data_IF_266097922181
#
_entry.id   IF_266097922181
#
_cell.length_a   1.000
_cell.length_b   1.000
_cell.length_c   1.000
_cell.angle_alpha   90.00
_cell.angle_beta   90.00
_cell.angle_gamma   90.00
#
_symmetry.space_group_name_H-M   'P 1'
#
loop_
_entity.id
_entity.type
_entity.pdbx_description
1 polymer ?
#
# COMPACT_ATOMS: atom_id res chain seq x y z
N UNK A 1 -29.78 -18.14 -14.89
CA UNK A 1 -29.18 -17.18 -13.65
C UNK A 1 -30.64 -16.95 -12.53
N UNK A 2 -30.34 -17.49 -11.68
CA UNK A 2 -31.60 -17.66 -10.60
C UNK A 2 -31.98 -15.86 -10.08
N UNK A 3 -31.65 -14.61 -10.36
CA UNK A 3 -31.73 -13.64 -9.92
C UNK A 3 -31.57 -12.13 -10.82
N UNK A 4 -32.70 -11.71 -11.37
CA UNK A 4 -32.65 -10.46 -11.52
C UNK A 4 -32.17 -9.64 -11.47
N UNK A 5 -31.61 -8.34 -11.16
CA UNK A 5 -31.16 -7.41 -10.60
C UNK A 5 -32.04 -6.33 -10.16
N UNK A 6 -32.16 -6.05 -9.10
CA UNK A 6 -33.28 -4.90 -8.51
C UNK A 6 -32.69 -3.30 -8.69
N UNK A 7 -33.56 -3.03 -9.29
CA UNK A 7 -33.59 -1.39 -9.12
C UNK A 7 -33.44 -1.05 -8.08
N UNK A 8 -32.20 0.30 -7.84
CA UNK A 8 -32.03 0.88 -6.75
C UNK A 8 -32.17 2.41 -6.60
N UNK A 9 -32.46 2.71 -7.71
CA UNK A 9 -32.40 4.47 -7.98
C UNK A 9 -33.82 4.62 -8.44
N UNK A 10 -34.10 6.04 -9.07
CA UNK A 10 -35.37 6.22 -9.84
C UNK A 10 -34.95 5.99 -11.01
N UNK A 11 -33.98 6.26 -11.81
CA UNK A 11 -34.08 5.89 -13.67
C UNK A 11 -34.30 4.22 -13.54
N UNK A 12 -34.96 4.11 -14.75
CA UNK A 12 -34.60 2.48 -14.91
C UNK A 12 -34.19 2.46 -16.36
N UNK A 13 -33.61 1.25 -16.92
CA UNK A 13 -33.14 0.48 -17.81
C UNK A 13 -34.26 -0.11 -18.16
N UNK A 14 -34.06 -0.48 -20.05
CA UNK A 14 -34.91 -1.14 -20.21
C UNK A 14 -34.60 -2.81 -19.60
N UNK A 15 -35.93 -3.42 -19.83
CA UNK A 15 -35.25 -5.12 -19.31
C UNK A 15 -34.38 -5.92 -20.13
N UNK A 16 -34.63 -5.52 -21.57
CA UNK A 16 -33.09 -6.20 -22.79
C UNK A 16 -32.26 -5.75 -22.46
N UNK A 17 -31.98 -4.15 -22.57
CA UNK A 17 -31.24 -2.99 -22.40
C UNK A 17 -30.41 -3.53 -20.79
N UNK A 18 -30.70 -4.13 -19.50
CA UNK A 18 -30.48 -4.89 -18.63
C UNK A 18 -29.93 -6.18 -18.61
N UNK A 19 -30.65 -7.09 -19.47
CA UNK A 19 -30.32 -8.59 -19.47
C UNK A 19 -28.75 -8.36 -20.32
N UNK A 20 -28.60 -7.47 -21.07
CA UNK A 20 -27.39 -7.34 -22.23
C UNK A 20 -26.29 -6.65 -21.62
N UNK A 21 -26.48 -5.43 -20.56
CA UNK A 21 -25.52 -5.41 -19.88
C UNK A 21 -24.86 -5.67 -18.77
N UNK A 22 -25.97 -6.16 -18.08
CA UNK A 22 -25.40 -7.40 -16.92
C UNK A 22 -24.21 -8.27 -17.74
N UNK A 23 -24.41 -8.98 -18.59
CA UNK A 23 -23.91 -10.42 -19.21
C UNK A 23 -22.69 -9.56 -19.45
N UNK A 24 -22.85 -8.77 -20.26
CA UNK A 24 -20.99 -8.12 -20.48
C UNK A 24 -20.55 -6.80 -19.38
N UNK A 25 -21.49 -6.48 -18.43
CA UNK A 25 -20.40 -6.23 -17.39
C UNK A 25 -19.02 -6.77 -16.69
N UNK A 26 -18.20 -5.95 -16.50
CA UNK A 26 -16.79 -6.52 -15.79
C UNK A 26 -17.21 -6.45 -14.58
N UNK A 27 -17.01 -7.60 -13.92
CA UNK A 27 -17.02 -7.95 -12.58
C UNK A 27 -15.83 -7.65 -11.88
N UNK A 28 -15.99 -7.12 -11.22
CA UNK A 28 -14.68 -6.69 -9.78
C UNK A 28 -15.18 -6.72 -8.51
N UNK A 29 -14.64 -7.62 -7.71
CA UNK A 29 -15.25 -8.16 -6.42
C UNK A 29 -16.56 -8.26 -6.68
N UNK A 30 -17.66 -8.14 -5.20
CA UNK A 30 -19.12 -8.26 -5.32
C UNK A 30 -19.86 -7.37 -6.62
N UNK A 31 -19.26 -6.33 -6.95
CA UNK A 31 -20.06 -5.17 -7.79
C UNK A 31 -18.96 -5.91 -8.99
N UNK A 32 -20.23 -4.70 -10.30
CA UNK A 32 -19.72 -4.94 -11.60
C UNK A 32 -20.03 -3.50 -12.39
N UNK A 33 -19.27 -3.51 -13.41
CA UNK A 33 -19.03 -2.30 -14.16
C UNK A 33 -19.56 -2.60 -15.61
N UNK A 34 -20.81 -1.99 -16.12
CA UNK A 34 -21.40 -2.47 -17.26
C UNK A 34 -21.23 -1.04 -18.04
N UNK A 35 -21.87 -0.58 -19.10
CA UNK A 35 -21.68 -0.13 -19.96
C UNK A 35 -22.70 0.98 -20.15
N UNK A 36 -23.98 0.38 -19.00
CA UNK A 36 -25.17 1.31 -19.09
C UNK A 36 -25.35 2.00 -17.50
N UNK A 37 -25.00 0.79 -16.65
CA UNK A 37 -25.41 0.64 -15.53
C UNK A 37 -24.02 0.30 -14.17
N UNK A 38 -23.82 0.37 -12.77
CA UNK A 38 -23.36 -0.13 -11.95
C UNK A 38 -24.18 -1.14 -11.37
N UNK A 39 -23.65 -2.25 -10.93
CA UNK A 39 -24.02 -3.50 -10.23
C UNK A 39 -23.35 -3.41 -8.68
N UNK A 40 -24.43 -3.67 -8.39
CA UNK A 40 -23.94 -3.33 -6.35
C UNK A 40 -24.05 -4.77 -5.94
N UNK A 41 -23.36 -4.95 -4.69
CA UNK A 41 -24.15 -6.26 -3.76
C UNK A 41 -24.66 -5.57 -2.82
N UNK A 42 -25.78 -7.08 -2.39
CA UNK A 42 -26.58 -7.08 -1.33
C UNK A 42 -25.04 -7.70 -0.19
N UNK A 43 -26.00 -7.31 0.73
CA UNK A 43 -24.69 -8.32 2.25
C UNK A 43 -24.47 -9.51 1.67
N UNK A 44 -25.46 -10.53 0.97
CA UNK A 44 -25.05 -11.72 0.90
C UNK A 44 -24.77 -12.21 -0.87
N UNK A 45 -25.42 -10.91 -1.47
CA UNK A 45 -25.44 -11.60 -2.90
C UNK A 45 -24.92 -10.37 -4.00
N UNK A 46 -23.98 -11.00 -4.62
CA UNK A 46 -22.82 -10.56 -5.52
C UNK A 46 -24.11 -9.52 -6.43
N UNK A 47 -24.01 -8.41 -7.19
CA UNK A 47 -24.60 -8.00 -8.41
C UNK A 47 -25.97 -7.61 -8.02
N UNK A 48 -26.62 -7.66 -6.78
CA UNK A 48 -28.25 -7.78 -6.63
C UNK A 48 -28.91 -6.92 -7.12
N UNK A 49 -28.10 -5.56 -7.33
CA UNK A 49 -28.85 -4.27 -7.36
C UNK A 49 -28.09 -3.49 -8.78
N UNK A 50 -28.80 -2.74 -9.13
CA UNK A 50 -28.25 -1.63 -10.66
C UNK A 50 -28.67 -0.48 -10.46
N UNK A 51 -27.93 0.47 -10.66
CA UNK A 51 -28.21 1.78 -10.90
C UNK A 51 -27.40 2.10 -12.15
N UNK A 52 -28.56 2.76 -12.60
CA UNK A 52 -28.06 3.65 -14.12
C UNK A 52 -27.21 4.71 -13.70
N UNK A 53 -26.24 5.18 -14.50
CA UNK A 53 -24.81 5.99 -14.21
C UNK A 53 -25.41 7.46 -14.31
N UNK A 54 -27.02 7.50 -14.92
CA UNK A 54 -27.84 8.66 -15.24
C UNK A 54 -28.06 8.83 -13.73
N UNK A 55 -28.35 8.59 -12.84
CA UNK A 55 -28.97 8.34 -11.08
C UNK A 55 -27.36 8.75 -10.53
N UNK A 56 -26.43 8.72 -10.88
CA UNK A 56 -24.96 8.45 -10.00
C UNK A 56 -24.51 9.37 -9.84
N UNK A 57 -24.43 10.39 -8.84
CA UNK A 57 -23.42 11.42 -8.47
C UNK A 57 -21.84 11.24 -8.32
N UNK A 58 -21.84 10.24 -7.07
CA UNK A 58 -20.74 10.28 -6.85
C UNK A 58 -20.06 8.81 -6.42
N UNK A 59 -19.21 8.35 -6.45
CA UNK A 59 -18.67 7.02 -6.45
C UNK A 59 -17.51 6.96 -5.89
N UNK A 60 -17.00 6.41 -4.82
CA UNK A 60 -15.66 6.62 -3.49
C UNK A 60 -15.77 5.87 -2.78
N UNK A 61 -14.46 5.54 -2.42
CA UNK A 61 -13.99 4.63 -1.46
C UNK A 61 -14.13 5.28 -0.05
N UNK A 62 -14.47 4.61 1.09
CA UNK A 62 -14.08 5.12 2.51
C UNK A 62 -13.61 3.92 3.46
N UNK A 63 -12.75 4.44 3.82
CA UNK A 63 -11.90 3.47 4.71
C UNK A 63 -12.29 3.07 6.56
N UNK A 64 -13.40 2.44 6.99
CA UNK A 64 -13.35 1.98 8.15
C UNK A 64 -12.31 1.66 8.33
N UNK A 65 -11.58 2.69 10.08
CA UNK A 65 -11.00 1.94 10.88
C UNK A 65 -11.40 0.85 12.27
N UNK A 66 -11.24 -0.32 12.16
CA UNK A 66 -12.24 -1.07 12.90
C UNK A 66 -10.89 -0.66 14.24
N UNK A 67 -11.37 -0.11 15.17
CA UNK A 67 -10.94 -0.28 16.51
C UNK A 67 -10.73 -1.98 17.06
N UNK A 68 -9.18 -2.49 17.14
CA UNK A 68 -9.09 -3.77 17.13
C UNK A 68 -10.01 -4.98 17.74
N UNK A 69 -10.13 -5.55 17.08
CA UNK A 69 -11.42 -6.89 17.62
C UNK A 69 -10.25 -7.51 18.14
N UNK A 70 -10.78 -8.81 18.94
CA UNK A 70 -9.88 -9.53 19.93
C UNK A 70 -9.10 -10.44 19.37
N UNK A 71 -8.52 -10.69 18.44
CA UNK A 71 -7.48 -11.00 17.63
C UNK A 71 -5.94 -10.66 17.88
N UNK A 72 -5.67 -10.11 19.15
CA UNK A 72 -4.23 -10.00 19.36
C UNK A 72 -3.13 -9.60 18.50
N UNK A 73 -3.28 -9.31 17.11
CA UNK A 73 -2.34 -8.81 16.46
C UNK A 73 -2.65 -7.06 16.49
N UNK A 74 -2.35 -6.86 16.39
CA UNK A 74 -2.41 -5.02 16.56
C UNK A 74 -2.25 -4.24 14.86
N UNK A 75 -2.94 -5.03 14.09
CA UNK A 75 -2.93 -4.18 13.13
C UNK A 75 -4.52 -4.21 13.02
N UNK A 76 -5.34 -2.46 12.73
CA UNK A 76 -5.80 -2.03 12.35
C UNK A 76 -6.65 -2.91 11.16
N UNK A 77 -7.48 -3.56 11.37
CA UNK A 77 -8.27 -4.29 10.00
C UNK A 77 -8.91 -2.72 9.54
N UNK A 78 -8.37 -1.82 8.89
CA UNK A 78 -9.01 -1.03 7.86
C UNK A 78 -9.76 -2.37 6.83
N UNK A 79 -11.37 -1.84 6.40
CA UNK A 79 -12.02 -2.42 5.47
C UNK A 79 -12.63 -1.28 4.58
N UNK A 80 -12.00 -1.27 3.59
CA UNK A 80 -12.38 -0.38 2.17
C UNK A 80 -13.75 -1.04 1.87
N UNK A 81 -14.91 0.11 1.98
CA UNK A 81 -15.86 0.14 1.06
C UNK A 81 -16.04 0.82 -0.10
N UNK A 82 -17.00 0.28 -1.26
CA UNK A 82 -17.59 1.70 -1.78
C UNK A 82 -18.60 2.08 -1.45
N UNK A 83 -18.39 3.78 -1.50
CA UNK A 83 -20.24 4.41 -1.58
C UNK A 83 -20.47 4.93 -2.81
N UNK A 84 -21.74 4.44 -3.14
CA UNK A 84 -22.21 5.23 -4.46
C UNK A 84 -23.28 6.35 -4.05
N UNK A 85 -23.29 7.26 -4.28
CA UNK A 85 -24.41 8.26 -3.99
C UNK A 85 -25.01 8.53 -5.11
N UNK A 86 -26.38 8.55 -5.31
CA UNK A 86 -27.63 8.74 -6.46
C UNK A 86 -29.08 9.31 -5.71
N UNK A 87 -29.44 9.90 -6.25
CA UNK A 87 -30.59 10.14 -6.88
C UNK A 87 -30.76 11.04 -5.07
N UNK A 88 -29.94 12.45 -5.42
CA UNK A 88 -30.50 13.63 -4.32
C UNK A 88 -29.51 12.96 -3.15
N UNK A 89 -28.91 12.23 -3.02
CA UNK A 89 -28.17 12.35 -1.25
C UNK A 89 -28.24 10.89 -0.74
N UNK A 90 -28.89 10.02 -1.74
CA UNK A 90 -29.31 8.33 -0.90
C UNK A 90 -27.58 8.03 -1.38
N UNK A 91 -27.26 7.22 0.12
CA UNK A 91 -26.00 6.38 -0.14
C UNK A 91 -26.29 4.53 -0.27
N UNK A 92 -25.33 3.81 -0.86
CA UNK A 92 -25.28 2.61 -0.92
C UNK A 92 -23.96 2.45 -0.60
N UNK A 93 -23.29 1.26 0.00
CA UNK A 93 -22.46 1.31 0.87
C UNK A 93 -22.50 -0.19 0.61
N UNK A 94 -20.97 -1.04 -0.69
CA UNK A 94 -20.90 -2.01 -1.06
C UNK A 94 -19.48 -2.38 -0.22
N UNK A 95 -19.21 -3.55 0.53
CA UNK A 95 -18.11 -4.12 1.09
C UNK A 95 -17.28 -4.65 0.20
N UNK A 96 -16.06 -4.89 0.62
CA UNK A 96 -14.66 -5.65 -0.37
C UNK A 96 -13.98 -6.50 0.79
N UNK A 97 -14.11 -7.72 -0.23
CA UNK A 97 -12.66 -8.57 0.89
C UNK A 97 -11.08 -7.91 0.44
N UNK A 98 -10.98 -7.01 -0.78
CA UNK A 98 -9.76 -6.82 -1.20
C UNK A 98 -10.06 -5.27 -1.27
N UNK A 99 -8.65 -4.61 -0.73
CA UNK A 99 -8.77 -3.18 -1.38
C UNK A 99 -8.69 -2.95 -2.53
N UNK A 100 -7.48 -3.43 -2.85
CA UNK A 100 -7.41 -3.29 -4.43
C UNK A 100 -8.87 -3.48 -5.45
N UNK A 101 -9.52 -4.26 -4.86
CA UNK A 101 -10.59 -4.03 -6.03
C UNK A 101 -11.19 -2.67 -6.19
N UNK A 102 -11.64 -2.37 -4.71
CA UNK A 102 -12.75 -1.00 -4.79
C UNK A 102 -11.78 -0.14 -5.52
N UNK A 103 -10.04 0.17 -5.89
CA UNK A 103 -8.94 0.75 -6.21
C UNK A 103 -9.30 0.73 -7.92
N UNK A 104 -9.31 -0.71 -8.36
CA UNK A 104 -9.64 -1.18 -9.90
C UNK A 104 -10.76 -0.63 -9.76
N UNK A 105 -12.05 -1.16 -9.31
CA UNK A 105 -13.14 -0.35 -10.25
C UNK A 105 -13.56 1.23 -9.97
N UNK A 106 -12.57 1.88 -9.08
CA UNK A 106 -12.71 3.45 -8.99
C UNK A 106 -11.82 4.00 -10.26
N UNK A 107 -10.74 3.37 -10.82
CA UNK A 107 -9.95 3.79 -11.72
C UNK A 107 -10.82 3.25 -13.21
N UNK A 108 -11.48 2.01 -13.59
CA UNK A 108 -12.75 1.64 -14.43
C UNK A 108 -13.66 2.70 -14.56
N UNK A 109 -14.18 3.15 -13.97
CA UNK A 109 -14.97 4.21 -13.67
C UNK A 109 -14.77 5.53 -13.85
N UNK A 110 -13.26 5.73 -13.83
CA UNK A 110 -12.72 7.04 -14.33
C UNK A 110 -12.30 7.15 -15.50
N UNK A 111 -12.23 6.20 -16.19
CA UNK A 111 -11.69 5.90 -17.53
C UNK A 111 -13.44 5.97 -18.54
N UNK A 112 -14.32 4.71 -17.92
CA UNK A 112 -15.47 5.14 -18.87
C UNK A 112 -16.64 5.89 -18.47
N UNK A 113 -16.59 6.43 -17.31
CA UNK A 113 -17.74 7.45 -16.89
C UNK A 113 -16.95 8.86 -15.81
N UNK A 114 -16.22 9.85 -16.77
CA UNK A 114 -15.40 10.91 -16.46
C UNK A 114 -16.33 12.03 -15.86
N UNK A 115 -17.68 11.78 -15.99
CA UNK A 115 -18.75 13.06 -15.32
C UNK A 115 -18.95 11.82 -14.09
N UNK A 116 -18.85 11.13 -13.27
CA UNK A 116 -19.29 10.87 -11.85
C UNK A 116 -18.08 11.17 -11.06
N UNK A 117 -17.74 12.26 -10.11
CA UNK A 117 -17.31 12.49 -9.25
C UNK A 117 -16.85 11.47 -8.07
N UNK A 118 -15.37 11.01 -8.30
CA UNK A 118 -15.41 9.55 -7.70
C UNK A 118 -14.58 10.02 -5.92
N UNK A 119 -14.51 11.24 -5.64
CA UNK A 119 -14.68 11.83 -4.51
C UNK A 119 -15.70 12.29 -3.19
N UNK A 120 -15.71 11.90 -2.04
CA UNK A 120 -16.74 12.27 -1.20
C UNK A 120 -16.55 13.97 -1.30
N UNK A 121 -17.74 14.78 -0.91
CA UNK A 121 -18.30 16.33 -0.79
C UNK A 121 -16.98 16.67 0.21
N UNK A 122 -17.02 16.09 1.29
CA UNK A 122 -15.75 16.72 2.21
C UNK A 122 -14.31 16.31 1.75
N UNK A 123 -14.43 15.16 1.23
CA UNK A 123 -12.82 15.26 -0.09
C UNK A 123 -12.56 16.20 -0.42
N UNK A 124 -13.44 16.73 -1.33
CA UNK A 124 -13.07 17.64 -2.00
C UNK A 124 -12.85 19.39 -1.64
N UNK A 125 -13.51 19.20 -0.40
CA UNK A 125 -13.53 20.75 0.00
C UNK A 125 -12.01 20.52 1.07
N UNK A 126 -12.04 19.41 1.32
CA UNK A 126 -10.75 19.23 2.28
C UNK A 126 -9.62 19.14 1.04
N UNK A 127 -9.31 18.65 0.20
CA UNK A 127 -8.54 18.78 -1.02
C UNK A 127 -8.58 20.16 -1.54
N UNK A 128 -9.71 21.27 -1.42
CA UNK A 128 -9.35 22.67 -2.02
C UNK A 128 -8.85 23.15 -1.15
N UNK A 129 -9.43 22.95 0.47
CA UNK A 129 -8.95 23.45 1.57
C UNK A 129 -7.29 23.45 1.56
N UNK A 130 -6.82 22.38 1.66
CA UNK A 130 -5.80 21.99 1.18
C UNK A 130 -4.24 22.18 0.35
N UNK A 131 -5.04 22.72 -0.73
CA UNK A 131 -4.49 23.35 -2.13
C UNK A 131 -4.19 25.01 -1.92
N UNK A 132 -5.16 25.37 -1.14
CA UNK A 132 -5.25 26.68 -0.66
C UNK A 132 -4.58 27.21 0.49
N UNK A 133 -4.30 26.25 1.64
CA UNK A 133 -3.09 26.35 2.54
C UNK A 133 -1.99 26.03 2.19
N UNK A 134 -1.78 25.44 1.01
CA UNK A 134 -0.22 24.85 0.71
C UNK A 134 0.13 26.31 -0.42
N UNK A 135 -0.77 26.68 -1.50
CA UNK A 135 -0.66 28.09 -1.85
C UNK A 135 -0.26 29.15 -1.20
N UNK A 136 -1.18 29.43 0.34
CA UNK A 136 -0.73 30.36 1.17
C UNK A 136 0.60 30.43 1.45
N UNK A 137 1.02 28.96 2.40
CA UNK A 137 2.74 28.86 2.55
C UNK A 137 3.78 29.17 1.45
N UNK A 138 2.71 29.30 0.00
CA UNK A 138 4.64 29.65 -0.67
C UNK A 138 4.34 31.23 -0.36
N UNK A 139 5.94 31.47 -1.18
CA UNK A 139 6.10 33.08 -0.91
C UNK A 139 5.86 33.33 -1.99
N UNK A 140 5.54 34.56 -2.40
CA UNK A 140 4.89 35.22 -3.43
C UNK A 140 6.00 35.49 -4.26
N UNK A 141 7.15 36.06 -3.90
CA UNK A 141 8.72 36.25 -4.43
C UNK A 141 9.51 35.22 -4.04
N UNK A 142 10.85 34.56 -4.60
CA UNK A 142 11.36 33.48 -4.25
C UNK A 142 13.01 34.50 -4.76
N UNK A 143 13.64 34.46 -4.34
CA UNK A 143 15.21 34.79 -4.23
C UNK A 143 15.73 34.52 -5.74
N UNK A 144 16.62 35.15 -6.78
CA UNK A 144 17.09 33.94 -7.69
C UNK A 144 18.11 33.17 -7.42
N UNK A 145 18.25 32.94 -6.32
CA UNK A 145 19.08 31.77 -5.95
C UNK A 145 17.95 30.35 -5.73
N UNK A 146 17.14 30.68 -5.13
CA UNK A 146 16.01 29.83 -5.15
C UNK A 146 15.41 29.42 -5.90
N UNK A 147 15.00 30.83 -7.22
CA UNK A 147 14.18 30.30 -8.44
C UNK A 147 15.01 28.88 -9.20
N UNK A 148 16.72 29.13 -9.33
CA UNK A 148 17.31 28.43 -10.06
C UNK A 148 17.45 27.06 -9.10
N UNK A 149 17.63 27.09 -7.80
CA UNK A 149 17.49 26.03 -7.14
C UNK A 149 15.88 25.30 -7.38
N UNK A 150 15.03 26.01 -7.30
CA UNK A 150 13.73 24.58 -7.95
C UNK A 150 13.44 24.21 -9.32
N UNK A 151 14.46 25.42 -10.54
CA UNK A 151 14.49 25.11 -11.62
C UNK A 151 15.34 23.56 -11.59
N UNK A 152 16.76 23.57 -10.92
CA UNK A 152 17.44 22.40 -10.71
C UNK A 152 16.48 21.03 -10.42
N UNK A 153 15.74 21.27 -9.14
CA UNK A 153 14.56 20.34 -8.65
C UNK A 153 13.94 20.00 -9.71
N UNK A 154 13.43 20.68 -10.25
CA UNK A 154 12.16 20.15 -11.33
C UNK A 154 12.78 19.45 -12.60
N UNK A 155 13.90 19.51 -12.76
CA UNK A 155 14.59 19.04 -14.10
C UNK A 155 15.06 17.18 -13.81
N UNK A 156 15.71 17.70 -12.02
CA UNK A 156 15.82 16.15 -11.78
C UNK A 156 14.46 15.43 -11.57
N UNK A 157 13.72 16.01 -10.94
CA UNK A 157 12.67 15.03 -10.73
C UNK A 157 11.93 15.01 -12.23
N UNK A 158 12.08 15.73 -13.06
CA UNK A 158 11.65 15.04 -14.56
C UNK A 158 12.25 14.03 -15.59
N UNK A 159 13.58 13.89 -14.88
CA UNK A 159 14.43 12.52 -15.55
C UNK A 159 13.72 11.84 -14.69
N UNK A 160 14.00 11.93 -13.50
CA UNK A 160 13.02 10.62 -12.64
C UNK A 160 11.93 10.32 -12.65
N UNK A 161 11.17 10.69 -13.00
CA UNK A 161 9.71 10.44 -13.86
C UNK A 161 9.62 9.78 -15.15
N UNK A 162 10.74 9.41 -15.57
CA UNK A 162 11.06 9.15 -17.01
C UNK A 162 11.20 7.86 -17.02
N UNK A 163 11.44 7.25 -15.70
CA UNK A 163 11.56 5.90 -15.40
C UNK A 163 11.42 5.79 -14.17
N UNK A 164 9.79 5.53 -13.85
CA UNK A 164 9.10 5.35 -12.59
C UNK A 164 9.15 4.53 -11.56
N UNK A 165 9.70 3.27 -12.54
CA UNK A 165 10.16 1.25 -12.15
C UNK A 165 11.07 1.63 -11.25
N UNK A 166 12.41 2.55 -11.78
CA UNK A 166 13.57 2.48 -10.46
C UNK A 166 13.31 2.97 -9.29
N UNK A 167 12.75 4.24 -9.50
CA UNK A 167 11.89 5.34 -7.76
C UNK A 167 11.19 4.13 -7.14
N UNK A 168 10.15 2.96 -7.71
CA UNK A 168 9.39 2.30 -7.43
C UNK A 168 9.87 1.33 -6.93
N UNK A 169 10.85 0.72 -7.47
CA UNK A 169 11.68 -0.47 -7.26
C UNK A 169 12.52 -0.48 -5.76
N UNK A 170 13.36 1.32 -5.76
CA UNK A 170 14.13 1.66 -4.57
C UNK A 170 13.20 1.95 -3.83
N UNK A 171 12.39 2.19 -3.85
CA UNK A 171 11.35 2.75 -2.34
C UNK A 171 10.72 1.32 -1.62
N UNK A 172 10.18 0.22 -2.52
CA UNK A 172 9.52 -1.34 -2.21
C UNK A 172 11.12 -2.19 -1.50
N UNK A 173 12.11 -1.93 -2.27
CA UNK A 173 13.71 -2.64 -1.66
C UNK A 173 13.65 -2.69 -0.81
N UNK A 174 13.81 -0.53 -0.24
CA UNK A 174 14.15 -0.16 1.05
C UNK A 174 13.03 -0.36 1.45
N UNK A 175 11.90 -0.14 1.94
CA UNK A 175 10.49 -0.79 2.62
C UNK A 175 10.72 -2.06 3.35
N UNK A 176 10.87 -2.93 2.44
CA UNK A 176 11.40 -4.93 2.57
C UNK A 176 12.60 -4.85 4.17
N UNK A 177 13.60 -4.28 2.96
CA UNK A 177 14.79 -4.19 4.36
C UNK A 177 14.69 -3.76 5.57
N UNK A 178 13.89 -2.61 5.51
CA UNK A 178 13.56 -1.92 7.14
C UNK A 178 12.43 -2.78 7.80
N UNK A 179 11.56 -3.57 6.55
CA UNK A 179 10.62 -4.02 7.51
C UNK A 179 11.10 -5.92 8.17
N UNK A 180 12.17 -6.41 7.69
CA UNK A 180 13.03 -7.27 7.97
C UNK A 180 14.12 -6.63 9.22
N UNK A 181 14.60 -5.63 8.80
CA UNK A 181 15.56 -5.24 10.17
C UNK A 181 14.69 -5.29 11.32
N UNK A 182 13.66 -4.98 11.26
CA UNK A 182 12.64 -4.48 12.49
C UNK A 182 11.73 -5.77 13.13
N UNK A 183 12.33 -6.95 12.22
CA UNK A 183 11.21 -8.06 12.73
C UNK A 183 12.47 -8.69 13.91
N UNK A 184 11.85 -8.84 14.69
CA UNK A 184 12.27 -9.29 16.21
C UNK A 184 12.96 -10.73 16.31
N UNK A 185 14.10 -11.27 16.42
CA UNK A 185 14.68 -12.16 16.71
C UNK A 185 13.89 -13.25 17.38
N UNK A 186 13.33 -12.73 18.35
CA UNK A 186 12.43 -13.85 19.02
C UNK A 186 12.06 -15.22 18.09
N UNK A 187 11.33 -14.89 16.89
CA UNK A 187 10.49 -15.50 15.97
C UNK A 187 11.88 -17.18 15.41
N UNK A 188 13.14 -16.74 15.55
CA UNK A 188 13.70 -17.34 15.91
C UNK A 188 14.46 -18.72 16.57
N UNK A 189 14.88 -17.76 17.70
CA UNK A 189 14.89 -18.89 19.06
C UNK A 189 13.47 -19.73 19.16
N UNK A 190 12.28 -19.19 18.81
CA UNK A 190 10.52 -20.12 19.09
C UNK A 190 11.09 -21.13 17.98
N UNK A 191 11.14 -20.68 16.78
CA UNK A 191 11.54 -21.91 15.56
C UNK A 191 12.71 -23.29 16.22
N UNK A 192 13.85 -22.59 16.26
CA UNK A 192 14.73 -22.87 16.79
C UNK A 192 14.44 -24.19 17.69
N UNK A 193 13.73 -23.63 19.02
CA UNK A 193 13.02 -24.66 20.32
C UNK A 193 12.39 -25.65 19.70
N UNK A 194 11.22 -25.02 19.07
CA UNK A 194 10.22 -25.84 17.96
C UNK A 194 10.92 -27.31 17.81
N UNK A 195 11.98 -27.22 16.88
CA UNK A 195 12.92 -28.07 16.02
C UNK A 195 13.73 -28.81 17.27
N UNK A 196 14.46 -28.13 18.19
CA UNK A 196 14.81 -29.17 18.93
C UNK A 196 13.86 -30.20 20.05
N UNK A 197 12.88 -29.68 20.00
CA UNK A 197 11.67 -30.48 20.63
C UNK A 197 11.63 -31.59 19.73
N UNK A 198 11.24 -31.41 18.54
CA UNK A 198 11.04 -32.26 17.62
C UNK A 198 12.29 -33.49 17.38
N UNK A 199 13.37 -33.09 17.38
CA UNK A 199 14.47 -34.04 17.27
C UNK A 199 14.51 -34.50 18.75
N UNK A 200 14.54 -34.09 20.11
CA UNK A 200 14.07 -34.47 21.23
C UNK A 200 13.42 -35.38 20.84
N UNK A 201 11.82 -35.61 20.43
CA UNK A 201 10.74 -36.17 20.75
C UNK A 201 11.12 -37.79 20.15
N UNK A 202 11.92 -36.96 18.80
CA UNK A 202 12.42 -38.22 17.46
C UNK A 202 12.76 -39.24 18.13
N UNK A 203 14.19 -38.58 18.66
CA UNK A 203 15.55 -39.52 19.31
C UNK A 203 14.98 -40.33 20.48
N UNK A 204 14.28 -40.04 21.36
CA UNK A 204 13.73 -40.65 22.97
C UNK A 204 12.96 -41.62 21.81
N UNK A 205 11.61 -41.24 20.88
CA UNK A 205 10.98 -42.13 20.23
C UNK A 205 12.00 -43.30 19.77
N UNK A 206 12.88 -43.40 18.84
CA UNK A 206 13.89 -44.33 18.51
C UNK A 206 14.35 -44.85 19.40
N UNK A 207 14.68 -44.41 20.48
CA UNK A 207 15.38 -45.18 22.00
C UNK A 207 14.21 -45.93 22.87
N UNK A 208 13.06 -45.88 22.57
CA UNK A 208 11.96 -46.56 23.14
C UNK A 208 11.88 -47.59 22.28
N UNK A 209 11.89 -47.19 21.02
CA UNK A 209 11.62 -48.12 20.18
C UNK A 209 12.08 -49.64 20.25
N UNK A 210 13.95 -49.02 20.17
CA UNK A 210 15.28 -49.81 20.54
C UNK A 210 15.00 -50.95 21.78
N UNK A 211 14.70 -50.01 23.61
CA UNK A 211 14.35 -50.65 24.41
C UNK A 211 13.30 -51.38 24.45
N UNK A 212 12.47 -51.20 23.86
CA UNK A 212 10.85 -51.76 24.11
C UNK A 212 10.34 -51.26 25.18
N UNK A 213 10.00 -50.02 25.72
CA UNK A 213 9.88 -49.20 27.10
C UNK A 213 8.78 -48.66 26.23
N UNK A 214 7.56 -49.28 26.47
CA UNK A 214 6.35 -48.50 25.84
C UNK A 214 5.08 -49.10 25.08
N UNK A 215 4.25 -48.27 25.25
CA UNK A 215 3.08 -49.07 23.67
C UNK A 215 3.16 -48.38 22.33
N UNK A 216 2.65 -48.85 21.81
CA UNK A 216 2.24 -48.66 20.72
C UNK A 216 1.75 -47.20 20.27
N UNK A 217 0.68 -46.69 21.01
CA UNK A 217 0.17 -45.70 21.37
C UNK A 217 0.77 -44.33 21.36
N UNK A 218 1.62 -44.47 22.35
CA UNK A 218 3.19 -43.89 22.53
C UNK A 218 4.00 -43.66 21.79
N UNK A 219 4.79 -44.45 21.19
CA UNK A 219 5.54 -44.43 19.91
C UNK A 219 5.05 -43.59 18.96
N UNK A 220 3.28 -43.73 18.25
CA UNK A 220 2.80 -43.03 17.27
C UNK A 220 2.22 -41.76 17.93
N UNK A 221 2.17 -41.17 19.15
CA UNK A 221 2.28 -39.89 19.61
C UNK A 221 3.66 -39.19 19.22
N UNK A 222 4.29 -39.90 20.23
CA UNK A 222 6.44 -39.28 19.93
C UNK A 222 6.49 -38.71 18.13
N UNK A 223 6.24 -40.02 17.33
CA UNK A 223 6.73 -39.84 15.91
C UNK A 223 5.81 -38.57 15.34
N UNK A 224 4.43 -38.34 15.91
CA UNK A 224 3.23 -38.03 15.37
C UNK A 224 3.62 -36.17 15.84
N UNK A 225 4.36 -35.96 16.95
CA UNK A 225 4.59 -34.87 17.20
C UNK A 225 6.13 -34.26 16.79
N UNK A 226 6.77 -35.31 16.87
CA UNK A 226 8.64 -35.25 16.13
C UNK A 226 8.11 -34.65 14.81
N UNK A 227 6.96 -35.40 13.43
CA UNK A 227 6.77 -34.92 12.40
C UNK A 227 6.55 -33.46 12.06
N UNK A 228 5.41 -33.27 13.11
CA UNK A 228 4.58 -32.18 13.19
C UNK A 228 5.56 -30.53 13.19
N UNK A 229 6.52 -31.08 14.59
CA UNK A 229 7.31 -29.93 15.06
C UNK A 229 8.74 -29.71 14.27
N UNK A 230 8.94 -30.65 13.12
CA UNK A 230 10.20 -30.90 12.31
C UNK A 230 9.60 -30.33 10.79
N UNK A 231 8.67 -30.83 10.64
CA UNK A 231 7.76 -30.13 9.23
C UNK A 231 7.68 -28.87 9.68
N UNK A 232 7.19 -27.90 10.97
CA UNK A 232 7.17 -26.79 11.05
C UNK A 232 7.96 -25.97 10.68
N UNK A 233 9.35 -26.48 11.53
CA UNK A 233 10.34 -26.05 11.73
C UNK A 233 10.97 -25.66 10.46
N UNK A 234 11.37 -27.00 9.77
CA UNK A 234 11.73 -26.78 8.42
C UNK A 234 11.62 -26.01 7.15
N UNK A 235 10.53 -25.50 7.30
CA UNK A 235 10.27 -24.24 6.24
C UNK A 235 10.64 -23.08 6.88
N UNK A 236 10.41 -22.91 8.17
CA UNK A 236 11.03 -21.88 8.86
C UNK A 236 12.61 -21.49 8.99
N UNK A 237 12.98 -22.09 9.14
CA UNK A 237 14.62 -21.88 9.31
C UNK A 237 15.51 -21.28 8.04
N UNK A 238 15.77 -22.70 7.06
CA UNK A 238 16.25 -22.10 6.13
C UNK A 238 15.49 -21.32 5.11
N UNK A 239 14.61 -21.24 5.05
CA UNK A 239 13.46 -20.51 3.64
C UNK A 239 13.89 -18.48 4.39
N UNK A 240 13.85 -19.02 5.68
CA UNK A 240 13.96 -17.32 6.67
C UNK A 240 15.00 -16.64 6.15
N UNK A 241 16.63 -17.34 6.44
CA UNK A 241 17.63 -17.27 5.95
C UNK A 241 17.75 -16.84 4.48
N UNK A 242 17.30 -17.39 3.54
CA UNK A 242 17.79 -17.39 2.14
C UNK A 242 16.59 -16.27 1.58
N UNK A 243 15.57 -16.09 2.45
CA UNK A 243 14.54 -14.43 2.04
C UNK A 243 15.54 -13.46 2.56
N UNK A 244 15.99 -13.57 3.72
CA UNK A 244 16.56 -12.09 4.43
C UNK A 244 17.64 -12.31 3.63
N UNK A 245 18.69 -12.56 3.15
CA UNK A 245 19.59 -12.58 2.05
C UNK A 245 19.37 -11.78 0.66
N UNK A 246 18.38 -12.79 0.05
CA UNK A 246 17.41 -11.98 -0.87
C UNK A 246 17.25 -10.59 -1.19
N UNK A 247 16.49 -10.66 0.22
CA UNK A 247 15.65 -8.95 0.76
C UNK A 247 16.83 -7.86 0.93
N UNK A 248 17.79 -8.54 1.16
CA UNK A 248 19.10 -7.21 1.35
C UNK A 248 19.86 -6.97 -0.01
N UNK A 249 19.93 -8.18 -0.60
CA UNK A 249 20.72 -8.03 -2.17
C UNK A 249 20.23 -7.20 -2.81
N UNK A 250 18.41 -7.30 -2.85
CA UNK A 250 17.63 -6.66 -3.74
C UNK A 250 17.34 -5.55 -3.20
N UNK A 251 17.81 -5.19 -2.27
CA UNK A 251 18.00 -3.39 -1.49
C UNK A 251 18.63 -2.96 -2.23
N UNK A 252 20.29 -3.43 -2.03
CA UNK A 252 21.27 -3.02 -2.31
C UNK A 252 21.52 -2.75 -4.07
N UNK A 253 21.23 -3.65 -4.46
CA UNK A 253 20.65 -3.73 -6.27
C UNK A 253 20.24 -2.70 -6.79
N UNK A 254 19.03 -2.35 -5.83
CA UNK A 254 17.83 -1.02 -6.35
C UNK A 254 19.10 -0.19 -5.90
N UNK A 255 19.60 0.17 -5.15
CA UNK A 255 20.44 1.69 -4.75
C UNK A 255 21.70 1.67 -5.74
N UNK A 256 22.27 0.24 -6.22
CA UNK A 256 22.91 0.33 -7.23
C UNK A 256 22.60 0.90 -8.67
N UNK A 257 21.40 0.26 -9.03
CA UNK A 257 21.27 0.63 -10.11
C UNK A 257 20.52 1.81 -10.05
N UNK A 258 19.74 2.51 -8.95
CA UNK A 258 19.15 3.86 -8.72
C UNK A 258 20.79 5.07 -9.40
N UNK A 259 21.66 4.66 -8.28
CA UNK A 259 22.97 5.34 -8.17
C UNK A 259 23.71 5.03 -9.84
N UNK A 260 23.85 4.34 -10.10
CA UNK A 260 24.29 4.35 -11.66
C UNK A 260 23.12 5.21 -12.68
N UNK A 261 21.61 5.54 -12.26
CA UNK A 261 21.28 6.19 -13.36
C UNK A 261 21.50 7.45 -13.24
N UNK A 262 21.55 7.91 -12.12
CA UNK A 262 21.66 9.27 -11.92
C UNK A 262 22.74 9.68 -12.07
N UNK A 263 24.32 8.99 -12.33
CA UNK A 263 25.54 9.23 -12.80
C UNK A 263 25.00 9.87 -14.45
N UNK A 264 23.99 9.09 -15.14
CA UNK A 264 23.97 9.59 -16.64
C UNK A 264 22.91 10.76 -16.77
N UNK A 265 22.73 11.49 -15.19
CA UNK A 265 21.75 12.99 -15.38
C UNK A 265 22.81 14.00 -16.33
N UNK A 266 22.05 13.91 -17.17
CA UNK A 266 22.51 15.32 -18.29
C UNK A 266 22.52 16.52 -18.45
N UNK A 267 22.23 17.14 -16.82
CA UNK A 267 22.74 18.64 -16.97
C UNK A 267 23.45 18.69 -15.50
N UNK A 268 24.80 17.82 -15.48
CA UNK A 268 25.56 18.19 -14.61
C UNK A 268 25.55 17.10 -13.34
N UNK A 269 25.82 17.32 -12.26
CA UNK A 269 25.37 16.98 -11.05
C UNK A 269 24.38 16.53 -10.19
N UNK A 270 23.76 15.51 -10.30
CA UNK A 270 22.29 15.27 -9.86
C UNK A 270 22.40 15.41 -8.27
N UNK A 271 21.19 16.48 -7.79
CA UNK A 271 21.16 17.20 -7.08
C UNK A 271 20.98 16.71 -5.25
N UNK A 272 20.44 15.46 -5.57
CA UNK A 272 20.88 14.29 -4.43
C UNK A 272 21.53 12.94 -4.33
N UNK A 273 22.12 12.54 -3.09
CA UNK A 273 22.96 11.12 -3.59
C UNK A 273 21.21 9.60 -3.98
N UNK A 274 22.40 9.39 -4.79
CA UNK A 274 21.00 8.45 -5.40
C UNK A 274 20.30 7.42 -4.89
N UNK A 275 20.60 6.95 -3.41
CA UNK A 275 19.83 6.71 -2.23
C UNK A 275 18.90 7.29 -1.82
N UNK A 276 18.58 8.52 -2.16
CA UNK A 276 17.64 9.20 -2.25
C UNK A 276 16.76 10.13 -3.36
N UNK A 277 17.74 9.42 -4.67
CA UNK A 277 16.66 10.29 -5.80
C UNK A 277 15.21 9.14 -5.92
N UNK A 278 14.42 9.79 -5.67
CA UNK A 278 12.93 9.71 -5.58
C UNK A 278 11.99 10.89 -5.95
N UNK A 279 10.94 10.96 -6.85
CA UNK A 279 10.40 12.15 -7.21
C UNK A 279 9.89 12.62 -6.08
N UNK A 280 9.04 11.74 -4.93
CA UNK A 280 8.26 12.74 -3.82
C UNK A 280 9.49 13.30 -3.15
N UNK A 281 10.75 13.00 -2.94
CA UNK A 281 11.61 13.58 -2.00
C UNK A 281 12.17 14.74 -2.90
N UNK A 282 12.16 14.87 -4.46
CA UNK A 282 12.29 16.04 -4.92
C UNK A 282 11.24 17.34 -5.03
N UNK A 283 10.21 16.50 -4.88
CA UNK A 283 8.93 17.03 -4.33
C UNK A 283 8.96 18.29 -3.47
N UNK A 284 8.74 17.56 -2.33
CA UNK A 284 9.31 18.02 -1.07
C UNK A 284 10.15 18.99 -0.67
N UNK A 285 11.34 18.86 -1.48
CA UNK A 285 12.50 19.59 -1.54
C UNK A 285 11.96 21.08 -2.57
N UNK A 286 11.60 20.79 -3.40
CA UNK A 286 10.71 22.15 -4.00
C UNK A 286 9.84 23.04 -3.42
N UNK A 287 8.84 21.96 -2.36
CA UNK A 287 8.33 22.82 -1.34
C UNK A 287 8.80 23.19 -0.62
N UNK A 288 10.35 22.67 -0.01
CA UNK A 288 10.40 23.54 0.91
C UNK A 288 11.34 25.14 0.79
N UNK A 289 11.75 24.85 -0.56
CA UNK A 289 12.24 25.90 -1.17
C UNK A 289 10.90 27.09 -1.66
N UNK A 290 10.08 26.33 -1.76
CA UNK A 290 9.02 27.83 -2.41
C UNK A 290 8.19 27.95 -0.81
N UNK A 291 8.35 27.51 0.07
CA UNK A 291 7.85 28.22 1.05
C UNK A 291 8.91 28.66 1.99
N UNK A 292 9.71 28.69 1.45
CA UNK A 292 11.12 29.84 2.05
C UNK A 292 11.96 29.29 3.25
N UNK A 293 11.72 27.96 3.68
CA UNK A 293 12.60 26.97 4.49
C UNK A 293 14.09 26.86 3.71
N UNK A 294 13.58 26.81 2.56
CA UNK A 294 15.38 26.62 2.25
C UNK A 294 16.00 27.45 1.01
N UNK A 295 17.08 27.52 0.31
CA UNK A 295 17.41 28.58 -0.73
C UNK A 295 18.48 27.48 -0.75
N UNK A 296 18.92 26.69 -0.83
CA UNK A 296 20.00 25.70 -1.90
C UNK A 296 19.65 24.11 -1.51
N UNK A 297 19.94 23.65 -2.51
CA UNK A 297 19.28 21.91 -2.81
C UNK A 297 19.85 21.48 -1.28
N UNK A 298 21.11 21.35 -0.72
CA UNK A 298 21.60 20.81 1.02
C UNK A 298 20.61 21.57 1.80
N UNK A 299 20.17 22.13 1.66
CA UNK A 299 19.19 23.16 2.63
C UNK A 299 17.96 22.23 3.03
N UNK A 300 17.28 22.26 1.43
CA UNK A 300 15.88 21.71 0.89
C UNK A 300 15.92 20.18 0.97
N UNK A 301 17.26 19.36 1.20
CA UNK A 301 17.04 18.26 1.43
C UNK A 301 17.51 18.05 3.00
N UNK A 302 18.14 18.66 4.39
CA UNK A 302 17.76 18.76 5.54
C UNK A 302 16.65 18.84 5.61
N UNK A 303 15.93 19.92 5.23
CA UNK A 303 14.34 20.19 6.08
C UNK A 303 13.72 19.27 5.41
N UNK A 304 13.79 18.20 4.27
CA UNK A 304 13.04 17.35 4.09
C UNK A 304 13.56 16.54 5.13
N UNK A 305 14.70 15.72 5.89
CA UNK A 305 15.21 15.26 6.70
C UNK A 305 14.45 15.61 8.24
N UNK A 306 14.51 16.61 8.26
CA UNK A 306 14.54 17.23 9.69
C UNK A 306 12.74 16.92 9.23
N UNK A 307 11.98 16.82 8.74
CA UNK A 307 10.33 16.97 8.46
C UNK A 307 10.04 15.37 8.69
N UNK A 308 10.88 14.34 8.10
CA UNK A 308 10.77 13.15 8.42
C UNK A 308 11.11 12.81 9.70
N UNK A 309 11.62 13.41 10.42
CA UNK A 309 12.42 13.03 11.62
C UNK A 309 11.04 13.21 12.62
N UNK A 310 10.64 14.45 12.57
CA UNK A 310 9.36 14.51 13.33
C UNK A 310 8.28 14.42 13.54
N UNK A 311 8.15 13.73 12.29
CA UNK A 311 6.70 12.29 11.78
C UNK A 311 7.31 11.06 12.88
N UNK A 312 6.28 11.06 13.71
CA UNK A 312 6.29 10.06 14.30
C UNK A 312 4.72 9.64 14.64
N UNK A 313 4.46 8.74 15.48
CA UNK A 313 3.37 7.80 15.51
C UNK A 313 2.56 8.42 16.36
N UNK A 314 2.38 10.00 16.71
CA UNK A 314 1.16 10.62 17.36
C UNK A 314 0.81 11.88 16.35
N UNK A 315 1.67 12.08 15.18
CA UNK A 315 1.06 12.87 14.44
C UNK A 315 0.73 12.46 13.09
N UNK A 316 -0.78 13.35 13.43
CA UNK A 316 -2.11 12.80 12.60
C UNK A 316 -1.38 13.40 11.07
N UNK A 317 -0.98 12.80 10.00
CA UNK A 317 -1.13 12.86 8.52
C UNK A 317 -2.19 12.32 7.83
N UNK A 318 -2.66 12.75 6.92
CA UNK A 318 -3.80 12.66 5.85
C UNK A 318 -2.92 11.74 4.78
N UNK A 319 -3.81 10.70 4.18
CA UNK A 319 -3.52 10.00 3.67
C UNK A 319 -2.44 9.78 2.68
N UNK A 320 -3.01 10.60 1.73
CA UNK A 320 -1.92 11.18 0.44
C UNK A 320 -0.34 11.54 0.87
N UNK A 321 -0.23 12.29 2.36
CA UNK A 321 0.83 12.58 2.86
C UNK A 321 1.49 11.72 3.87
N UNK A 322 0.72 10.76 4.43
CA UNK A 322 1.15 9.15 4.90
C UNK A 322 1.72 8.24 3.92
N UNK A 323 0.92 8.28 2.61
CA UNK A 323 1.36 7.07 1.67
C UNK A 323 2.96 7.98 0.83
N UNK A 324 3.29 9.50 0.40
CA UNK A 324 3.90 9.77 0.21
C UNK A 324 5.22 9.55 1.27
N UNK A 325 5.02 9.70 3.08
CA UNK A 325 5.64 9.27 4.10
C UNK A 325 6.19 7.83 3.97
N UNK A 326 5.33 7.25 3.86
CA UNK A 326 5.88 5.40 3.67
C UNK A 326 6.35 5.09 2.55
N UNK A 327 6.48 6.04 1.01
CA UNK A 327 7.12 5.84 0.30
C UNK A 327 8.74 5.55 0.82
N UNK A 328 9.13 7.07 1.21
CA UNK A 328 10.31 7.38 1.23
C UNK A 328 10.90 7.45 2.55
N UNK A 329 10.18 7.33 3.66
CA UNK A 329 11.39 7.50 5.02
C UNK A 329 11.76 6.00 4.96
N UNK A 330 11.85 5.20 4.31
CA UNK A 330 12.95 3.93 4.82
C UNK A 330 13.71 4.41 4.02
N UNK A 331 14.02 5.28 2.68
CA UNK A 331 15.55 5.77 2.20
C UNK A 331 16.21 6.38 3.11
N UNK A 332 15.71 7.27 3.75
CA UNK A 332 16.50 7.69 4.65
C UNK A 332 16.73 6.79 6.44
N UNK A 333 15.84 6.01 6.81
CA UNK A 333 15.93 5.09 7.76
C UNK A 333 17.00 4.91 7.43
N UNK A 334 17.23 3.49 6.63
CA UNK A 334 18.11 2.93 6.31
C UNK A 334 19.36 3.26 5.65
N UNK A 335 19.35 4.49 5.74
CA UNK A 335 21.03 5.37 4.80
C UNK A 335 20.99 6.46 6.65
N UNK A 336 20.41 5.93 7.66
CA UNK A 336 20.58 6.91 9.14
C UNK A 336 20.41 8.36 8.66
N UNK A 337 20.13 9.04 7.64
CA UNK A 337 19.62 10.53 7.25
C UNK A 337 21.08 10.79 6.92
N UNK A 338 21.94 10.18 6.29
CA UNK A 338 23.23 10.69 5.68
C UNK A 338 23.24 11.74 4.50
#
# INVERSE_FOLDING_TARGET
>A
MLFKPAQLGLARLDPAELAADRKACKKIGPCGVGKKALYLNSFYIDRRYYLPYTSITRVFKRVAMSAGGFTGKGMFASMAYLVVEYDGGKQKQCNFKDERDVDALLELLAKQQPQIRLLSAAGEQALQKKAEEKAARKLPELSDDAKHTVTVLRRAKEYLDAKPELSNELSAAQRRKRAQLKSKPVYRYVALAIFLFGTAAAAYGLYAVFTHTGSYGVYFALFGFAAIFLFSSYNMLPTAHNNNSAIMKRADQADAAMAEYVKHYPNGSFPVPGCYAHPIVLKRMIDAVEEGRAVTTAEALDAVKARLQAVNADVQVEQEEYDEIVAIKALFLNHNYQ
#
